data_IF_333704545990
#
_entry.id   IF_333704545990
#
_cell.length_a   1.000
_cell.length_b   1.000
_cell.length_c   1.000
_cell.angle_alpha   90.00
_cell.angle_beta   90.00
_cell.angle_gamma   90.00
#
_symmetry.space_group_name_H-M   'P 1'
#
loop_
_entity.id
_entity.type
_entity.pdbx_description
1 polymer ?
#
# COMPACT_ATOMS: atom_id res chain seq x y z
N UNK A 1 20.37 27.28 8.16
CA UNK A 1 20.75 27.78 6.45
C UNK A 1 19.60 28.12 6.30
N UNK A 2 19.84 29.20 5.26
CA UNK A 2 18.52 29.81 4.32
C UNK A 2 18.66 28.64 2.94
N UNK A 3 17.53 28.15 2.70
CA UNK A 3 17.15 27.56 1.66
C UNK A 3 17.99 29.03 0.40
N UNK A 4 18.50 28.12 -0.90
CA UNK A 4 18.97 29.04 -2.03
C UNK A 4 17.76 29.08 -3.02
N UNK A 5 17.71 30.49 -3.12
CA UNK A 5 16.59 30.76 -3.87
C UNK A 5 15.94 30.00 -5.16
N UNK A 6 16.33 29.25 -5.90
CA UNK A 6 16.30 28.00 -6.76
C UNK A 6 15.45 26.67 -5.90
N UNK A 7 15.82 26.46 -4.70
CA UNK A 7 14.70 25.11 -3.65
C UNK A 7 13.37 25.85 -3.72
N UNK A 8 13.62 27.13 -3.12
CA UNK A 8 12.54 28.03 -2.75
C UNK A 8 11.40 27.78 -3.59
N UNK A 9 11.88 28.44 -4.72
CA UNK A 9 10.96 28.46 -5.88
C UNK A 9 10.59 26.95 -6.49
N UNK A 10 11.34 25.64 -6.43
CA UNK A 10 10.86 24.37 -6.29
C UNK A 10 9.69 24.19 -6.00
N UNK A 11 9.78 24.27 -4.84
CA UNK A 11 9.02 24.10 -3.43
C UNK A 11 7.67 24.76 -3.51
N UNK A 12 7.64 26.27 -4.10
CA UNK A 12 6.32 26.84 -4.89
C UNK A 12 6.02 26.42 -5.11
N UNK A 13 6.28 26.09 -6.41
CA UNK A 13 5.74 25.04 -8.03
C UNK A 13 5.02 23.82 -7.12
N UNK A 14 5.79 23.23 -6.27
CA UNK A 14 5.26 21.78 -5.91
C UNK A 14 4.04 22.41 -4.98
N UNK A 15 3.81 23.21 -3.84
CA UNK A 15 2.86 24.29 -3.41
C UNK A 15 1.83 24.31 -4.09
N UNK A 16 1.91 24.95 -5.35
CA UNK A 16 0.31 25.42 -6.57
C UNK A 16 0.36 24.31 -7.06
N UNK A 17 0.99 22.98 -7.01
CA UNK A 17 -0.38 21.88 -7.44
C UNK A 17 0.64 21.73 -9.11
N UNK A 18 1.41 22.54 -9.62
CA UNK A 18 2.39 22.16 -10.66
C UNK A 18 3.09 21.03 -10.56
N UNK A 19 2.76 20.28 -11.96
CA UNK A 19 3.96 19.38 -12.15
C UNK A 19 4.97 19.53 -12.15
N UNK A 20 5.94 19.19 -11.35
CA UNK A 20 7.27 18.82 -11.46
C UNK A 20 8.13 17.75 -12.55
N UNK A 21 8.91 18.58 -13.33
CA UNK A 21 9.68 18.05 -14.67
C UNK A 21 10.62 16.69 -13.56
N UNK A 22 11.24 16.04 -14.44
CA UNK A 22 12.33 15.38 -13.71
C UNK A 22 13.25 16.54 -13.29
N UNK A 23 14.16 17.27 -14.25
CA UNK A 23 15.09 17.84 -13.35
C UNK A 23 14.95 18.62 -11.89
N UNK A 24 13.69 19.34 -11.94
CA UNK A 24 12.92 19.86 -10.48
C UNK A 24 13.10 18.50 -8.99
N UNK A 25 12.86 17.35 -9.59
CA UNK A 25 12.66 16.16 -9.00
C UNK A 25 14.39 15.68 -8.86
N UNK A 26 15.01 16.25 -9.51
CA UNK A 26 16.34 15.11 -9.09
C UNK A 26 17.05 16.40 -8.32
N UNK A 27 16.82 17.77 -8.64
CA UNK A 27 17.03 18.71 -7.34
C UNK A 27 16.58 18.85 -6.39
N UNK A 28 15.39 18.28 -5.80
CA UNK A 28 14.76 18.20 -4.77
C UNK A 28 15.45 16.88 -3.70
N UNK A 29 15.63 16.31 -4.58
CA UNK A 29 16.28 14.47 -4.42
C UNK A 29 17.78 14.12 -4.25
N UNK A 30 18.44 15.79 -4.58
CA UNK A 30 19.74 15.81 -4.17
C UNK A 30 19.95 16.78 -3.27
N UNK A 31 18.83 17.12 -2.43
CA UNK A 31 19.31 18.14 -1.50
C UNK A 31 20.06 17.37 -0.27
N UNK A 32 21.18 18.08 0.03
CA UNK A 32 21.74 18.05 1.79
C UNK A 32 20.83 17.68 3.07
N UNK A 33 20.60 16.89 3.53
CA UNK A 33 20.35 15.89 4.59
C UNK A 33 19.76 17.58 5.30
N UNK A 34 20.49 18.53 5.67
CA UNK A 34 20.07 19.65 6.48
C UNK A 34 18.88 20.29 5.79
N UNK A 35 18.91 20.39 4.34
CA UNK A 35 17.03 20.86 3.68
C UNK A 35 16.12 20.10 3.67
N UNK A 36 15.97 18.65 4.33
CA UNK A 36 15.10 18.26 4.90
C UNK A 36 14.03 18.92 5.64
N UNK A 37 14.01 19.77 6.08
CA UNK A 37 13.21 20.72 7.43
C UNK A 37 11.99 21.19 6.40
N UNK A 38 12.54 22.14 5.32
CA UNK A 38 11.69 23.06 4.46
C UNK A 38 10.85 22.03 3.60
N UNK A 39 11.91 21.17 2.70
CA UNK A 39 10.60 19.64 2.08
C UNK A 39 9.52 19.35 2.50
N UNK A 40 10.10 18.84 3.71
CA UNK A 40 9.13 18.00 4.68
C UNK A 40 8.22 18.90 4.83
N UNK A 41 7.76 20.55 5.39
CA UNK A 41 7.59 21.61 5.64
C UNK A 41 6.67 21.57 4.26
N UNK A 42 6.97 21.79 3.30
CA UNK A 42 6.22 21.87 2.20
C UNK A 42 4.85 20.79 1.64
N UNK A 43 5.70 19.82 2.00
CA UNK A 43 4.98 18.44 1.37
C UNK A 43 3.79 18.01 2.41
N UNK A 44 3.86 18.63 4.10
CA UNK A 44 3.28 18.76 4.74
C UNK A 44 2.00 20.06 4.63
N UNK A 45 2.38 20.98 4.39
CA UNK A 45 1.75 22.20 3.40
C UNK A 45 0.61 21.43 2.48
N UNK A 46 0.97 21.27 1.44
CA UNK A 46 0.60 20.04 0.27
C UNK A 46 -0.67 19.12 1.42
N UNK A 47 -0.33 18.10 1.36
CA UNK A 47 -0.73 17.16 2.36
C UNK A 47 -1.94 17.73 2.87
N UNK A 48 -1.53 18.64 3.85
CA UNK A 48 -2.73 19.59 4.84
C UNK A 48 -3.97 20.12 3.88
N UNK A 49 -3.16 20.89 2.97
CA UNK A 49 -4.08 21.63 1.65
C UNK A 49 -5.15 20.18 0.67
N UNK A 50 -4.74 19.14 0.06
CA UNK A 50 -5.22 18.09 -0.48
C UNK A 50 -6.11 17.15 0.33
N UNK A 51 -6.10 16.92 1.71
CA UNK A 51 -6.28 15.97 2.23
C UNK A 51 -6.63 16.03 3.54
N UNK A 52 -6.50 17.13 3.94
CA UNK A 52 -6.86 17.48 5.07
C UNK A 52 -5.80 16.93 6.42
N UNK A 53 -6.26 17.30 7.93
CA UNK A 53 -5.94 16.59 8.69
C UNK A 53 -6.50 14.87 9.54
N UNK A 54 -7.40 14.42 8.58
CA UNK A 54 -7.65 13.34 8.79
C UNK A 54 -6.93 12.16 8.47
N UNK A 55 -6.80 11.22 9.17
CA UNK A 55 -5.66 9.62 9.47
C UNK A 55 -6.68 8.46 8.83
N UNK A 56 -6.39 8.01 7.73
CA UNK A 56 -7.23 7.21 7.10
C UNK A 56 -6.20 5.94 7.46
N UNK A 57 -7.14 4.36 8.27
CA UNK A 57 -6.50 3.45 9.14
C UNK A 57 -6.42 2.23 7.99
N UNK A 58 -5.85 1.51 8.10
CA UNK A 58 -5.65 0.12 6.95
C UNK A 58 -5.05 -0.79 8.15
N UNK A 59 -6.23 -2.06 8.31
CA UNK A 59 -5.59 -3.23 9.08
C UNK A 59 -4.99 -3.84 8.16
N UNK A 60 -4.20 -4.63 8.29
CA UNK A 60 -3.68 -5.34 7.67
C UNK A 60 -3.44 -7.07 7.89
N UNK A 61 -4.02 -8.06 6.86
CA UNK A 61 -3.84 -9.33 6.83
C UNK A 61 -2.76 -10.11 5.70
N UNK A 62 -1.85 -9.90 6.50
CA UNK A 62 -0.92 -11.12 5.77
C UNK A 62 -1.23 -12.64 6.24
N UNK A 63 -2.31 -13.35 4.84
CA UNK A 63 -2.47 -14.43 4.68
C UNK A 63 -2.17 -15.61 4.24
N UNK A 64 -0.74 -15.03 3.56
CA UNK A 64 -0.14 -16.55 3.16
C UNK A 64 1.27 -15.87 2.83
N UNK A 65 2.38 -16.71 3.59
CA UNK A 65 4.11 -16.25 3.17
C UNK A 65 4.62 -17.08 2.44
N UNK A 66 3.29 -18.02 1.58
CA UNK A 66 4.24 -18.63 0.18
C UNK A 66 3.93 -17.72 -0.92
N UNK A 67 5.31 -17.69 -1.45
CA UNK A 67 5.93 -16.80 -2.81
C UNK A 67 6.33 -17.92 -3.97
N UNK A 68 6.06 -17.52 -5.15
CA UNK A 68 6.70 -18.03 -6.14
C UNK A 68 7.51 -17.45 -6.88
N UNK A 69 7.69 -16.24 -6.60
CA UNK A 69 8.74 -15.48 -6.79
C UNK A 69 10.12 -15.37 -6.14
N UNK A 70 10.99 -14.83 -6.47
CA UNK A 70 12.52 -15.19 -6.01
C UNK A 70 13.34 -13.49 -5.74
N UNK A 71 12.63 -12.37 -5.18
CA UNK A 71 12.99 -11.24 -5.74
C UNK A 71 14.28 -11.11 -4.71
N UNK A 72 15.23 -10.68 -4.67
CA UNK A 72 16.54 -10.57 -4.24
C UNK A 72 16.61 -9.87 -2.66
N UNK A 73 15.53 -8.89 -2.70
CA UNK A 73 15.46 -7.72 -1.04
C UNK A 73 14.26 -8.77 -0.31
N UNK A 74 13.55 -9.75 -0.36
CA UNK A 74 12.37 -10.28 0.15
C UNK A 74 12.31 -11.63 0.67
N UNK A 75 12.36 -11.80 2.16
CA UNK A 75 12.59 -12.13 3.32
C UNK A 75 11.39 -14.09 1.92
N UNK A 76 10.23 -12.99 1.99
CA UNK A 76 9.58 -14.38 1.92
C UNK A 76 9.78 -15.23 -0.17
N UNK A 77 10.53 -15.09 -0.76
CA UNK A 77 11.62 -15.55 -1.40
C UNK A 77 11.51 -17.25 -1.48
N UNK A 78 10.92 -17.74 -2.69
CA UNK A 78 10.64 -19.04 -2.70
C UNK A 78 12.35 -19.97 -2.21
N UNK A 79 13.42 -19.70 -2.39
CA UNK A 79 14.24 -20.01 -2.15
C UNK A 79 14.90 -19.95 -0.97
N UNK A 80 14.20 -19.28 0.02
CA UNK A 80 14.46 -19.23 1.49
C UNK A 80 13.56 -20.21 2.14
N UNK A 81 14.40 -20.96 2.42
CA UNK A 81 13.62 -22.66 3.03
C UNK A 81 14.44 -22.57 4.35
N UNK A 82 14.69 -21.28 4.82
CA UNK A 82 14.81 -21.21 6.66
C UNK A 82 13.19 -20.21 7.20
N UNK A 83 12.53 -20.07 6.21
CA UNK A 83 11.20 -19.18 6.77
C UNK A 83 10.53 -20.35 7.24
N UNK A 84 9.70 -20.54 8.17
CA UNK A 84 7.99 -21.28 8.09
C UNK A 84 7.00 -20.84 7.21
N UNK A 85 6.69 -21.36 6.14
CA UNK A 85 5.66 -21.18 5.85
C UNK A 85 4.45 -21.57 6.08
N UNK A 86 3.28 -20.89 5.74
CA UNK A 86 1.60 -20.78 6.49
C UNK A 86 0.91 -20.12 5.25
N UNK A 87 -0.46 -20.83 5.65
CA UNK A 87 -1.67 -20.30 4.65
C UNK A 87 -2.61 -20.09 5.98
N UNK A 88 -3.39 -18.93 5.85
CA UNK A 88 -4.58 -18.93 6.61
C UNK A 88 -5.44 -19.54 5.76
N UNK A 89 -6.79 -20.39 6.84
CA UNK A 89 -8.13 -20.76 5.99
C UNK A 89 -8.89 -19.50 5.68
N UNK A 90 -9.46 -19.68 4.93
CA UNK A 90 -10.42 -18.70 4.68
C UNK A 90 -11.39 -18.14 5.60
N UNK A 91 -12.01 -19.00 6.61
CA UNK A 91 -12.58 -18.94 8.11
C UNK A 91 -11.64 -18.01 8.68
N UNK A 92 -10.25 -18.23 9.34
CA UNK A 92 -9.16 -17.14 9.62
C UNK A 92 -9.42 -16.27 9.11
N UNK A 93 -8.93 -15.79 8.35
CA UNK A 93 -8.74 -14.72 7.12
C UNK A 93 -10.06 -13.64 7.75
N UNK A 94 -11.24 -14.09 6.91
CA UNK A 94 -12.99 -13.30 7.72
C UNK A 94 -13.04 -13.12 8.73
N UNK A 95 -11.88 -13.90 10.25
CA UNK A 95 -12.69 -14.04 11.44
C UNK A 95 -11.85 -12.74 12.04
N UNK A 96 -10.20 -12.71 11.15
CA UNK A 96 -9.68 -11.41 11.73
C UNK A 96 -9.84 -10.10 10.76
N UNK A 97 -10.70 -10.15 9.39
CA UNK A 97 -11.64 -9.02 8.86
C UNK A 97 -12.65 -8.09 10.12
N UNK A 98 -13.49 -9.71 10.42
CA UNK A 98 -14.54 -8.90 11.60
C UNK A 98 -13.94 -8.53 12.60
N UNK A 99 -13.16 -8.90 13.08
CA UNK A 99 -11.80 -8.19 14.49
C UNK A 99 -11.49 -6.81 13.76
N UNK A 100 -11.28 -6.84 12.62
CA UNK A 100 -10.74 -5.20 12.36
C UNK A 100 -11.68 -4.33 11.55
N UNK A 101 -12.87 -4.95 11.34
CA UNK A 101 -14.40 -3.91 11.84
C UNK A 101 -14.60 -3.65 12.75
N UNK A 102 -14.80 -4.76 14.34
CA UNK A 102 -14.87 -4.44 15.18
C UNK A 102 -14.16 -3.23 16.10
N UNK A 103 -13.07 -2.95 15.95
CA UNK A 103 -12.21 -2.27 15.89
C UNK A 103 -12.38 -0.61 15.40
N UNK A 104 -13.43 -0.88 14.49
CA UNK A 104 -13.54 0.83 13.43
C UNK A 104 -12.37 0.87 12.42
N UNK A 105 -11.54 0.45 11.96
CA UNK A 105 -11.18 0.37 11.20
C UNK A 105 -11.89 0.24 9.79
N UNK A 106 -11.75 1.16 9.00
CA UNK A 106 -12.41 1.15 7.85
C UNK A 106 -12.45 0.72 6.36
N UNK A 107 -11.14 -0.03 6.21
CA UNK A 107 -10.63 -0.72 5.48
C UNK A 107 -9.65 -2.14 5.91
N UNK A 108 -9.45 -2.80 4.96
CA UNK A 108 -8.52 -4.06 5.15
C UNK A 108 -8.02 -4.02 3.84
N UNK A 109 -6.60 -4.41 4.56
CA UNK A 109 -5.92 -5.09 3.06
C UNK A 109 -5.41 -6.31 3.10
N UNK A 110 -5.74 -7.10 1.71
CA UNK A 110 -5.53 -8.37 2.04
C UNK A 110 -3.99 -8.59 1.40
N UNK A 111 -2.81 -9.10 2.25
CA UNK A 111 -1.85 -9.07 1.37
C UNK A 111 -1.27 -10.87 1.91
N UNK A 112 -0.32 -11.20 0.56
CA UNK A 112 0.23 -12.28 0.51
C UNK A 112 0.89 -11.82 -0.12
N UNK A 113 2.22 -13.38 -0.22
CA UNK A 113 3.38 -13.52 -1.74
C UNK A 113 2.11 -14.21 -2.78
N UNK A 114 2.65 -14.23 -3.96
CA UNK A 114 2.12 -14.80 -4.59
C UNK A 114 2.07 -16.10 -4.52
N UNK A 115 1.06 -16.99 -4.50
CA UNK A 115 0.54 -17.92 -4.01
C UNK A 115 -0.43 -18.28 -4.70
N UNK A 116 -0.90 -19.37 -5.82
CA UNK A 116 -1.68 -20.19 -6.68
C UNK A 116 -2.42 -21.18 -5.61
N UNK A 117 -2.11 -21.28 -4.38
CA UNK A 117 -3.47 -22.02 -4.10
C UNK A 117 -4.64 -20.97 -4.26
N UNK A 118 -4.64 -19.80 -3.93
CA UNK A 118 -4.89 -18.90 -3.81
C UNK A 118 -5.74 -18.97 -5.53
N UNK A 119 -6.56 -19.13 -5.90
CA UNK A 119 -7.56 -19.14 -7.13
C UNK A 119 -7.99 -17.68 -7.31
N UNK A 120 -8.11 -17.31 -8.60
CA UNK A 120 -8.83 -15.81 -8.74
C UNK A 120 -10.32 -16.03 -8.01
N UNK A 121 -11.45 -16.94 -8.43
CA UNK A 121 -12.08 -17.47 -7.76
C UNK A 121 -12.42 -17.52 -6.25
N UNK A 122 -11.54 -18.15 -5.77
CA UNK A 122 -11.40 -18.03 -4.16
C UNK A 122 -11.28 -16.90 -3.72
N UNK A 123 -10.52 -15.69 -4.12
CA UNK A 123 -10.24 -14.63 -3.56
C UNK A 123 -11.23 -13.60 -3.86
N UNK A 124 -12.26 -13.64 -4.98
CA UNK A 124 -13.21 -13.36 -5.35
C UNK A 124 -14.37 -13.79 -4.10
N UNK A 125 -14.59 -14.89 -3.96
CA UNK A 125 -15.69 -15.24 -3.14
C UNK A 125 -15.26 -14.74 -1.55
N UNK A 126 -13.71 -14.91 -1.15
CA UNK A 126 -13.28 -14.10 0.06
C UNK A 126 -14.11 -12.40 -0.07
N UNK A 127 -13.14 -11.72 -1.10
CA UNK A 127 -13.63 -10.36 -1.13
C UNK A 127 -15.33 -10.13 -0.96
N UNK A 128 -16.17 -11.31 -1.55
CA UNK A 128 -17.45 -10.84 -1.45
C UNK A 128 -17.79 -11.12 -0.03
N UNK A 129 -17.20 -12.14 0.62
CA UNK A 129 -17.85 -12.64 2.18
C UNK A 129 -17.24 -11.80 2.83
N UNK A 130 -16.23 -10.90 3.01
CA UNK A 130 -15.82 -9.93 4.05
C UNK A 130 -16.53 -9.16 3.98
N UNK A 131 -17.03 -8.66 2.29
CA UNK A 131 -17.85 -6.98 2.54
C UNK A 131 -18.97 -7.19 2.80
N UNK A 132 -19.73 -8.41 2.31
CA UNK A 132 -20.88 -8.79 2.70
C UNK A 132 -21.46 -8.71 4.31
N UNK A 133 -20.25 -9.50 5.11
CA UNK A 133 -20.30 -9.60 6.35
C UNK A 133 -19.80 -8.20 7.35
N UNK A 134 -18.85 -7.33 6.94
CA UNK A 134 -18.01 -6.54 7.07
C UNK A 134 -18.31 -5.22 7.29
N UNK A 135 -18.60 -5.09 5.85
CA UNK A 135 -18.97 -3.75 5.08
C UNK A 135 -17.66 -2.80 5.19
N UNK A 136 -16.33 -3.59 5.06
CA UNK A 136 -15.27 -3.02 5.31
C UNK A 136 -14.63 -2.71 3.71
N UNK A 137 -13.82 -1.94 3.19
CA UNK A 137 -13.06 -1.23 1.78
C UNK A 137 -11.78 -2.54 1.91
N UNK A 138 -12.14 -2.74 0.79
CA UNK A 138 -10.74 -3.84 0.47
C UNK A 138 -10.07 -3.61 -0.44
N UNK A 139 -8.89 -3.43 -0.12
CA UNK A 139 -7.29 -3.30 -1.10
C UNK A 139 -6.68 -5.13 -0.94
N UNK A 140 -6.54 -5.51 -2.39
CA UNK A 140 -5.48 -6.57 -2.62
C UNK A 140 -3.83 -6.52 -3.36
N UNK A 141 -3.53 -6.72 -1.85
CA UNK A 141 -1.53 -6.94 -2.70
C UNK A 141 -1.29 -8.10 -2.56
N UNK A 142 -1.71 -8.65 -3.37
CA UNK A 142 -1.23 -10.26 -3.65
C UNK A 142 -0.41 -10.57 -4.95
N UNK A 143 0.07 -9.54 -5.58
CA UNK A 143 1.49 -9.57 -6.59
C UNK A 143 0.81 -9.48 -7.96
N UNK A 144 1.80 -10.10 -9.14
CA UNK A 144 1.11 -10.18 -10.30
C UNK A 144 0.55 -11.53 -10.47
N UNK A 145 -0.72 -10.66 -11.27
CA UNK A 145 -1.94 -11.43 -11.93
C UNK A 145 -2.05 -11.17 -13.24
N UNK A 146 -2.94 -11.58 -14.23
CA UNK A 146 -2.89 -11.38 -15.19
C UNK A 146 -3.96 -10.16 -15.07
N UNK A 147 -4.49 -9.84 -16.34
CA UNK A 147 -5.77 -9.27 -16.49
C UNK A 147 -6.71 -9.43 -16.73
N UNK A 148 -7.57 -10.30 -16.37
CA UNK A 148 -8.56 -11.42 -16.26
C UNK A 148 -8.60 -11.40 -14.95
N UNK A 149 -7.46 -12.03 -14.09
CA UNK A 149 -7.87 -12.33 -12.91
C UNK A 149 -7.81 -10.40 -12.29
N UNK A 150 -7.41 -9.39 -12.19
CA UNK A 150 -7.96 -8.33 -11.93
C UNK A 150 -8.84 -7.73 -12.40
N UNK A 151 -9.69 -7.94 -13.48
CA UNK A 151 -11.05 -7.73 -13.58
C UNK A 151 -12.20 -8.72 -12.34
N UNK A 152 -11.72 -9.90 -12.38
CA UNK A 152 -12.54 -10.37 -11.59
C UNK A 152 -12.66 -10.10 -10.33
N UNK A 153 -11.54 -9.28 -9.60
CA UNK A 153 -11.10 -9.26 -8.12
C UNK A 153 -12.25 -7.57 -8.23
N UNK A 154 -12.42 -6.70 -9.51
CA UNK A 154 -13.23 -5.47 -9.19
C UNK A 154 -14.44 -5.79 -9.15
N UNK A 155 -14.75 -6.48 -10.00
CA UNK A 155 -16.37 -7.02 -10.15
C UNK A 155 -16.64 -7.71 -8.55
N UNK A 156 -16.17 -8.32 -8.11
CA UNK A 156 -16.58 -8.84 -6.53
C UNK A 156 -16.55 -7.84 -5.52
#
# INVERSE_FOLDING_TARGET
MSISKPIERLLGKAEAGTALTRDDILALLKLPGDYSPDLFAAANRVRRKEVGDEIFLRGIIEFSNICERNCLYCGLRKSNDRLSRYRMTDDEILATAREIAKIRVPTVVLQSGEDSFYSTDRICRMVERIKNETGLIITLSIGEKNAADYQAFAQS
#
